data_IF_598227357890
#
_entry.id   IF_598227357890
#
_cell.length_a   1.000
_cell.length_b   1.000
_cell.length_c   1.000
_cell.angle_alpha   90.00
_cell.angle_beta   90.00
_cell.angle_gamma   90.00
#
_symmetry.space_group_name_H-M   'P 1'
#
loop_
_entity.id
_entity.type
_entity.pdbx_description
1 polymer ?
#
# COMPACT_ATOMS: atom_id res chain seq x y z
N UNK A 1 3.35 7.18 -1.65
CA UNK A 1 3.68 7.58 -0.28
C UNK A 1 4.69 6.49 -0.19
N UNK A 2 5.62 6.95 1.39
CA UNK A 2 6.52 6.42 1.49
C UNK A 2 7.06 6.83 3.32
N UNK A 3 7.19 5.89 4.15
CA UNK A 3 7.29 5.69 5.19
C UNK A 3 7.90 4.14 6.06
N UNK A 4 8.36 4.61 7.17
CA UNK A 4 9.05 3.10 7.94
C UNK A 4 8.02 2.55 8.73
N UNK A 5 8.50 1.14 8.87
CA UNK A 5 7.69 -0.01 9.90
C UNK A 5 8.13 -0.51 10.51
N UNK A 6 8.31 -0.86 12.05
CA UNK A 6 8.70 -1.51 12.72
C UNK A 6 7.89 -2.36 13.55
N UNK A 7 7.97 -3.90 12.90
CA UNK A 7 6.75 -4.68 13.49
C UNK A 7 7.26 -6.16 13.47
N UNK A 8 6.68 -6.89 14.40
CA UNK A 8 7.43 -8.59 14.54
C UNK A 8 5.93 -9.21 13.67
N UNK A 9 6.38 -9.83 12.45
CA UNK A 9 4.74 -10.21 11.24
C UNK A 9 4.76 -11.35 11.68
N UNK A 10 5.16 -11.60 12.89
CA UNK A 10 4.73 -13.03 13.28
C UNK A 10 3.92 -13.37 15.02
N UNK A 11 4.75 -12.56 15.85
CA UNK A 11 3.86 -12.50 16.98
C UNK A 11 3.07 -11.19 17.51
N UNK A 12 3.47 -10.00 16.39
CA UNK A 12 3.56 -8.63 17.24
C UNK A 12 2.07 -7.84 16.40
N UNK A 13 1.32 -8.68 15.64
CA UNK A 13 0.06 -8.43 14.74
C UNK A 13 -1.06 -8.65 15.46
N UNK A 14 -2.32 -7.91 15.37
CA UNK A 14 -3.25 -8.40 15.80
C UNK A 14 -4.00 -8.92 14.56
N UNK A 15 -5.40 -9.88 15.26
CA UNK A 15 -5.86 -11.12 14.69
C UNK A 15 -6.41 -10.04 13.35
N UNK A 16 -6.70 -10.77 12.18
CA UNK A 16 -7.29 -10.34 11.58
C UNK A 16 -6.43 -10.02 10.57
N UNK A 17 -6.88 -8.67 9.30
CA UNK A 17 -6.10 -7.79 8.29
C UNK A 17 -5.59 -6.86 9.32
N UNK A 18 -4.51 -6.39 8.90
CA UNK A 18 -3.78 -5.28 9.74
C UNK A 18 -3.14 -4.33 8.47
N UNK A 19 -3.75 -2.59 8.72
CA UNK A 19 -3.50 -1.97 7.26
C UNK A 19 -2.50 -0.87 8.49
N UNK A 20 -1.37 -1.02 7.64
CA UNK A 20 -0.63 0.16 8.50
C UNK A 20 -0.95 1.40 7.61
N UNK A 21 -1.52 1.98 6.58
CA UNK A 21 -2.51 2.63 5.49
C UNK A 21 -3.31 2.00 5.11
N UNK A 22 -4.79 2.53 5.07
CA UNK A 22 -5.64 2.43 4.44
C UNK A 22 -6.05 3.68 3.99
N UNK A 23 -6.44 3.64 2.98
CA UNK A 23 -7.57 5.50 1.75
C UNK A 23 -8.68 4.90 1.76
N UNK A 24 -10.12 5.29 2.10
CA UNK A 24 -11.33 4.64 2.15
C UNK A 24 -12.17 5.55 1.87
N UNK A 25 -13.34 5.36 1.38
CA UNK A 25 -14.62 6.46 1.47
C UNK A 25 -15.10 5.25 2.35
N UNK A 26 -15.37 4.25 2.45
CA UNK A 26 -16.01 2.95 3.27
C UNK A 26 -15.28 1.88 3.15
N UNK A 27 -15.27 1.03 2.68
CA UNK A 27 -15.09 -0.31 2.86
C UNK A 27 -13.29 -0.78 2.10
N UNK A 28 -12.70 -1.98 2.42
CA UNK A 28 -11.56 -2.43 1.97
C UNK A 28 -11.74 -2.51 0.51
N UNK A 29 -12.49 -2.73 -0.34
CA UNK A 29 -12.58 -3.15 -1.29
C UNK A 29 -13.81 -2.48 -2.56
N UNK A 30 -13.67 -0.91 -2.19
CA UNK A 30 -14.64 -0.40 -2.85
C UNK A 30 -14.07 1.30 -2.63
N UNK A 31 -13.22 1.37 -3.62
CA UNK A 31 -12.52 3.02 -3.80
C UNK A 31 -11.61 3.09 -2.61
N UNK A 32 -10.99 1.97 -2.91
CA UNK A 32 -9.73 1.75 -1.62
C UNK A 32 -8.17 1.66 -2.16
N UNK A 33 -7.67 2.20 -1.16
CA UNK A 33 -6.27 1.98 -1.76
C UNK A 33 -5.51 1.50 -0.56
N UNK A 34 -4.82 0.72 -0.28
CA UNK A 34 -3.96 -0.08 1.30
C UNK A 34 -2.79 -0.74 1.12
N UNK A 35 -1.97 -0.36 2.08
CA UNK A 35 -0.99 -1.45 2.62
C UNK A 35 -1.89 -2.28 3.33
N UNK A 36 -1.26 -3.44 3.98
CA UNK A 36 -1.77 -4.26 4.51
C UNK A 36 -0.93 -5.47 5.30
N UNK A 37 -1.13 -6.08 6.40
CA UNK A 37 -0.65 -7.53 6.64
C UNK A 37 -1.86 -8.43 6.42
N UNK A 38 -1.61 -9.22 5.39
CA UNK A 38 -2.66 -10.43 5.42
C UNK A 38 -3.41 -10.82 7.01
N UNK A 39 -4.72 -11.77 7.11
CA UNK A 39 -4.63 -12.62 8.28
C UNK A 39 -3.96 -13.94 8.43
N UNK A 40 -3.61 -14.43 7.26
CA UNK A 40 -3.29 -16.11 7.03
C UNK A 40 -1.14 -15.93 7.11
N UNK A 41 -0.72 -17.35 7.39
CA UNK A 41 0.55 -17.01 7.15
C UNK A 41 1.26 -17.03 8.39
N UNK A 42 2.59 -17.62 8.08
CA UNK A 42 3.52 -17.54 9.29
C UNK A 42 5.10 -17.47 8.72
N UNK A 43 5.95 -16.32 8.65
CA UNK A 43 5.55 -15.03 9.19
C UNK A 43 3.83 -14.64 8.25
N UNK A 44 3.34 -13.12 8.16
CA UNK A 44 2.37 -12.94 7.25
C UNK A 44 2.56 -12.21 6.23
N UNK A 45 2.13 -12.12 4.89
CA UNK A 45 2.75 -11.47 3.90
C UNK A 45 2.33 -10.05 3.85
N UNK A 46 3.47 -8.99 3.35
CA UNK A 46 2.81 -7.94 3.14
C UNK A 46 2.23 -7.69 1.88
N UNK A 47 1.14 -6.71 1.57
CA UNK A 47 0.61 -6.30 0.38
C UNK A 47 0.07 -5.48 -0.02
N UNK A 48 0.10 -4.82 -1.33
CA UNK A 48 -0.59 -3.30 -1.91
C UNK A 48 -2.14 -3.86 -2.56
N UNK A 49 -3.00 -3.15 -2.19
CA UNK A 49 -4.26 -3.63 -2.64
C UNK A 49 -4.56 -1.93 -3.08
N UNK A 50 -4.84 -2.36 -4.76
CA UNK A 50 -5.59 -0.83 -5.58
C UNK A 50 -7.52 -1.16 -5.97
N UNK A 51 -8.08 -1.20 -5.33
CA UNK A 51 -9.35 -1.51 -5.49
C UNK A 51 -10.33 -0.09 -6.09
N UNK A 52 -10.37 -0.17 -7.26
CA UNK A 52 -11.43 0.61 -7.74
C UNK A 52 -12.35 0.80 -7.15
N UNK A 53 -13.53 1.93 -7.96
CA UNK A 53 -14.85 1.69 -7.87
C UNK A 53 -15.58 0.39 -7.32
N UNK A 54 -16.12 -0.27 -6.39
CA UNK A 54 -16.72 -1.53 -6.55
C UNK A 54 -17.41 -1.78 -8.02
N UNK A 55 -18.38 -1.04 -8.50
CA UNK A 55 -18.40 -0.79 -10.06
C UNK A 55 -18.14 -0.80 -11.14
N UNK A 56 -16.55 -0.79 -10.91
CA UNK A 56 -15.88 -0.88 -11.85
C UNK A 56 -14.92 -2.28 -11.71
N UNK A 57 -14.57 -2.20 -10.52
CA UNK A 57 -13.48 -3.96 -10.51
C UNK A 57 -14.26 -5.13 -10.76
N UNK A 58 -15.69 -4.92 -9.93
CA UNK A 58 -16.43 -5.81 -9.93
C UNK A 58 -17.36 -5.68 -10.00
N UNK A 59 -18.30 -5.41 -11.07
CA UNK A 59 -18.99 -4.85 -11.15
C UNK A 59 -20.91 -5.70 -10.66
N UNK A 60 -20.33 -7.06 -11.02
CA UNK A 60 -21.40 -8.20 -10.41
C UNK A 60 -21.20 -8.45 -8.99
N UNK A 61 -20.11 -7.72 -8.40
CA UNK A 61 -20.15 -8.63 -6.97
C UNK A 61 -19.67 -9.82 -7.00
N UNK A 62 -18.96 -10.64 -7.45
CA UNK A 62 -18.46 -11.70 -7.47
C UNK A 62 -17.94 -11.88 -6.61
N UNK A 63 -17.38 -13.14 -5.97
CA UNK A 63 -16.33 -13.79 -5.25
C UNK A 63 -15.07 -14.37 -6.27
N UNK A 64 -14.51 -12.91 -6.12
CA UNK A 64 -13.27 -13.29 -7.08
C UNK A 64 -12.10 -13.31 -6.33
N UNK A 65 -11.45 -14.66 -6.58
CA UNK A 65 -10.23 -14.97 -5.97
C UNK A 65 -9.16 -14.22 -5.70
N UNK A 66 -8.18 -14.11 -4.39
CA UNK A 66 -7.10 -13.36 -4.26
C UNK A 66 -6.33 -12.98 -5.59
N UNK A 67 -6.16 -14.20 -6.44
CA UNK A 67 -4.77 -13.86 -6.91
C UNK A 67 -5.58 -12.77 -8.31
N UNK A 68 -6.77 -12.79 -8.34
CA UNK A 68 -7.21 -12.13 -9.58
C UNK A 68 -7.95 -11.06 -9.07
N UNK A 69 -7.73 -10.57 -7.96
CA UNK A 69 -8.03 -9.23 -7.67
C UNK A 69 -7.07 -7.96 -7.74
N UNK A 70 -7.11 -6.94 -7.81
CA UNK A 70 -6.28 -5.63 -7.98
C UNK A 70 -5.68 -5.58 -6.70
N UNK A 71 -4.50 -6.52 -6.88
CA UNK A 71 -4.05 -6.82 -5.10
C UNK A 71 -2.61 -7.28 -5.61
N UNK A 72 -1.47 -6.82 -4.74
CA UNK A 72 -0.05 -7.56 -5.10
C UNK A 72 0.48 -7.96 -4.21
N UNK A 73 0.89 -9.06 -3.89
CA UNK A 73 1.48 -9.48 -2.54
C UNK A 73 3.46 -9.20 -2.73
N UNK A 74 4.17 -8.75 -1.39
CA UNK A 74 5.25 -8.77 -1.57
C UNK A 74 5.71 -10.12 -1.98
N UNK A 75 7.49 -9.72 -2.40
CA UNK A 75 8.03 -11.07 -2.94
C UNK A 75 9.51 -11.42 -1.40
N UNK A 76 9.33 -9.90 -0.65
CA UNK A 76 9.60 -10.54 0.17
C UNK A 76 9.40 -10.00 1.10
N UNK A 77 9.72 -10.48 2.84
CA UNK A 77 9.19 -9.72 3.93
C UNK A 77 10.36 -10.11 4.82
N UNK A 78 10.70 -8.46 4.75
CA UNK A 78 12.13 -7.99 5.68
C UNK A 78 11.66 -7.31 6.77
N UNK A 79 10.17 -7.66 7.41
CA UNK A 79 10.18 -6.71 8.51
C UNK A 79 10.18 -7.79 9.86
N UNK A 80 10.82 -6.94 10.91
CA UNK A 80 11.16 -7.60 11.85
C UNK A 80 10.99 -6.59 13.34
N UNK A 81 10.42 -7.50 14.25
CA UNK A 81 10.63 -6.29 16.21
C UNK A 81 11.93 -5.58 15.91
N UNK A 82 12.79 -6.25 15.25
CA UNK A 82 14.24 -5.14 15.66
C UNK A 82 15.37 -4.18 14.15
N UNK A 83 14.44 -4.16 13.61
CA UNK A 83 15.08 -3.31 12.37
C UNK A 83 13.80 -2.64 11.54
N UNK A 84 14.25 -1.43 11.09
CA UNK A 84 13.12 -0.68 10.44
C UNK A 84 13.42 -0.85 8.88
N UNK A 85 11.57 -1.33 8.52
CA UNK A 85 11.70 -1.80 6.94
C UNK A 85 10.99 -0.11 6.38
N UNK A 86 11.54 -0.05 4.92
CA UNK A 86 10.77 1.23 4.42
C UNK A 86 10.08 0.38 3.33
N UNK A 87 8.81 1.20 3.33
CA UNK A 87 8.10 1.10 2.59
C UNK A 87 6.87 2.09 1.67
N UNK A 88 7.65 1.73 0.41
CA UNK A 88 6.83 3.08 -0.42
C UNK A 88 5.68 1.90 -1.35
N UNK A 89 5.26 3.39 -1.93
CA UNK A 89 3.90 3.12 -3.00
C UNK A 89 4.07 4.18 -3.30
N UNK A 90 3.66 4.06 -5.09
CA UNK A 90 3.43 4.86 -5.40
C UNK A 90 2.12 4.30 -6.95
N UNK A 91 1.22 5.51 -7.45
CA UNK A 91 -0.09 5.07 -8.16
C UNK A 91 0.28 6.22 -9.02
N UNK A 92 0.07 5.62 -10.57
CA UNK A 92 -0.04 6.85 -11.75
C UNK A 92 -1.15 6.23 -12.52
N UNK A 93 -1.78 7.04 -13.20
CA UNK A 93 -3.02 7.32 -14.44
C UNK A 93 -4.36 6.53 -13.67
N UNK A 94 -4.34 6.83 -12.46
CA UNK A 94 -5.85 7.03 -12.02
C UNK A 94 -6.50 7.64 -12.53
N UNK A 95 -8.41 7.41 -12.75
CA UNK A 95 -9.37 8.17 -13.16
C UNK A 95 -9.37 8.55 -14.71
N UNK A 96 -8.68 8.13 -14.95
CA UNK A 96 -8.18 8.11 -16.97
C UNK A 96 -8.86 7.39 -17.59
N UNK A 97 -10.34 6.17 -16.72
CA UNK A 97 -11.32 5.42 -17.71
C UNK A 97 -10.49 4.23 -18.24
N UNK A 98 -9.59 4.08 -18.62
CA UNK A 98 -8.57 3.16 -18.84
C UNK A 98 -7.81 2.18 -18.09
N UNK A 99 -7.70 1.14 -19.21
CA UNK A 99 -6.98 0.19 -17.93
C UNK A 99 -5.48 0.19 -18.20
N UNK A 100 -5.25 1.50 -18.01
CA UNK A 100 -3.83 1.75 -17.57
C UNK A 100 -3.34 2.07 -16.78
N UNK A 101 -4.16 2.38 -15.35
CA UNK A 101 -3.51 2.34 -13.98
C UNK A 101 -2.44 1.72 -13.56
N UNK A 102 -1.46 2.09 -12.93
CA UNK A 102 -0.61 1.10 -11.97
C UNK A 102 -0.21 1.77 -10.86
N UNK A 103 0.02 0.88 -10.53
CA UNK A 103 0.13 0.65 -8.68
C UNK A 103 1.27 -0.35 -8.68
N UNK A 104 2.26 0.42 -7.71
CA UNK A 104 3.71 -0.54 -7.42
C UNK A 104 4.10 -0.93 -6.12
N UNK A 105 4.57 -1.48 -5.32
CA UNK A 105 4.67 -1.79 -4.24
C UNK A 105 6.61 -1.82 -4.18
N UNK A 106 7.15 -0.84 -2.90
CA UNK A 106 8.74 -0.87 -3.19
C UNK A 106 8.93 -1.66 -1.08
N UNK A 107 9.90 -2.62 -1.27
CA UNK A 107 10.23 -2.40 0.18
C UNK A 107 11.64 -2.60 0.55
N UNK A 108 12.67 -1.49 1.11
CA UNK A 108 13.68 -1.51 1.54
C UNK A 108 14.53 -0.94 0.05
N UNK A 109 14.11 0.18 -0.87
CA UNK A 109 13.99 0.81 -1.80
C UNK A 109 13.85 -0.22 -3.12
N UNK A 110 13.31 -1.69 -3.17
CA UNK A 110 13.03 -2.47 -4.05
C UNK A 110 12.07 -3.03 -4.03
N UNK A 111 11.54 -2.61 -5.61
CA UNK A 111 10.80 -2.95 -6.37
C UNK A 111 10.18 -4.80 -5.82
N UNK A 112 9.00 -4.67 -5.29
CA UNK A 112 8.07 -5.93 -5.09
C UNK A 112 7.28 -6.54 -6.01
N UNK A 113 6.68 -5.58 -6.51
CA UNK A 113 5.19 -5.71 -7.53
C UNK A 113 4.42 -4.34 -8.34
N UNK A 114 3.53 -5.04 -8.94
CA UNK A 114 2.97 -3.58 -9.49
C UNK A 114 1.52 -4.61 -9.38
N UNK A 115 0.45 -3.71 -9.45
CA UNK A 115 -1.03 -3.91 -10.11
C UNK A 115 -1.29 -3.05 -11.61
N UNK A 116 -1.20 -4.10 -12.00
CA UNK A 116 -1.40 -3.31 -13.66
C UNK A 116 -2.63 -3.97 -14.58
N UNK A 117 -3.14 -3.61 -15.47
CA UNK A 117 -4.33 -3.61 -16.24
C UNK A 117 -5.77 -3.53 -15.85
N UNK A 118 -5.54 -3.05 -15.03
CA UNK A 118 -7.31 -2.54 -14.54
C UNK A 118 -7.63 -1.04 -14.89
N UNK A 119 -8.43 -0.32 -14.72
CA UNK A 119 -9.06 0.94 -15.04
C UNK A 119 -9.35 1.44 -13.13
N UNK A 120 -8.35 1.87 -12.75
CA UNK A 120 -8.51 2.25 -11.65
C UNK A 120 -9.40 3.45 -11.66
N UNK A 121 -10.66 3.34 -11.19
CA UNK A 121 -11.69 4.80 -11.29
C UNK A 121 -11.30 4.85 -9.68
N UNK A 122 -11.70 6.03 -9.11
CA UNK A 122 -12.12 6.46 -7.53
C UNK A 122 -12.78 7.38 -7.53
N UNK A 123 -13.99 7.24 -7.38
CA UNK A 123 -15.31 8.72 -7.20
C UNK A 123 -15.11 9.00 -5.83
N UNK A 124 -13.47 9.33 -5.66
CA UNK A 124 -13.67 10.20 -4.05
C UNK A 124 -14.25 11.75 -3.89
N UNK A 125 -14.46 12.08 -5.30
CA UNK A 125 -14.53 13.65 -5.22
C UNK A 125 -16.32 13.73 -4.60
N UNK A 126 -16.18 14.78 -3.94
CA UNK A 126 -17.98 15.04 -3.40
C UNK A 126 -18.15 14.07 -2.07
N UNK A 127 -17.18 12.89 -1.77
CA UNK A 127 -17.37 12.13 -0.81
C UNK A 127 -16.56 12.15 0.52
N UNK A 128 -16.98 12.06 1.65
CA UNK A 128 -15.84 11.85 2.65
C UNK A 128 -15.32 10.53 2.47
N UNK A 129 -13.78 10.70 2.80
CA UNK A 129 -12.79 9.62 2.37
C UNK A 129 -11.89 9.72 3.67
N UNK A 130 -11.22 9.08 4.04
CA UNK A 130 -10.55 8.90 5.33
C UNK A 130 -9.11 8.04 4.98
N UNK A 131 -8.04 9.12 5.52
CA UNK A 131 -6.67 7.92 5.23
C UNK A 131 -6.67 7.63 6.89
N UNK A 132 -6.50 6.16 6.97
CA UNK A 132 -6.19 5.71 8.35
C UNK A 132 -5.08 5.30 8.13
N UNK A 133 -4.77 4.94 9.20
CA UNK A 133 -2.85 5.16 9.93
C UNK A 133 -3.05 4.02 11.49
N UNK A 134 -2.24 2.94 10.63
CA UNK A 134 -2.34 2.41 11.84
C UNK A 134 -3.46 1.50 12.92
N UNK A 135 -4.39 1.09 11.24
CA UNK A 135 -5.59 0.48 11.58
C UNK A 135 -5.21 -1.48 11.95
N UNK A 136 -5.59 -1.61 13.34
CA UNK A 136 -4.95 -2.67 13.81
C UNK A 136 -3.57 -3.10 13.85
N UNK A 137 -2.93 -2.01 13.52
CA UNK A 137 -1.38 -2.24 13.20
C UNK A 137 -0.79 -1.82 14.55
N UNK A 138 -0.03 -3.24 15.29
CA UNK A 138 0.83 -2.55 16.43
C UNK A 138 2.39 -3.12 16.33
N UNK A 139 2.90 -1.93 16.39
CA UNK A 139 4.03 -1.77 15.84
C UNK A 139 4.18 -0.28 15.82
N UNK A 140 5.80 -0.16 15.23
CA UNK A 140 6.07 1.43 15.33
C UNK A 140 6.21 2.03 13.80
N UNK A 141 5.56 2.99 13.94
CA UNK A 141 5.48 3.79 12.19
C UNK A 141 6.08 5.41 12.52
N UNK A 142 7.17 5.70 11.57
CA UNK A 142 7.60 6.53 11.39
C UNK A 142 7.85 7.20 9.76
N UNK A 143 8.30 8.63 9.56
CA UNK A 143 8.80 9.62 8.59
C UNK A 143 7.55 9.44 7.11
N UNK A 144 6.07 9.46 7.36
CA UNK A 144 4.98 9.33 6.33
C UNK A 144 5.31 10.73 5.38
N UNK A 145 5.54 10.22 4.39
CA UNK A 145 5.67 11.53 3.60
C UNK A 145 4.71 10.83 2.23
N UNK A 146 3.52 12.11 1.58
CA UNK A 146 3.09 12.05 0.80
C UNK A 146 3.29 13.19 -0.48
N UNK A 147 4.03 12.50 -1.52
CA UNK A 147 4.43 13.18 -2.97
C UNK A 147 3.28 13.20 -4.11
N UNK A 148 3.17 14.60 -4.40
CA UNK A 148 2.55 15.38 -5.32
C UNK A 148 2.55 14.65 -6.97
N UNK A 149 3.48 12.91 -7.15
CA UNK A 149 3.46 12.74 -8.11
C UNK A 149 4.28 10.96 -7.84
N UNK A 150 4.09 10.36 -8.71
CA UNK A 150 4.84 9.06 -8.43
C UNK A 150 6.60 9.06 -8.30
N UNK A 151 6.75 8.67 -7.91
CA UNK A 151 8.65 8.49 -7.51
C UNK A 151 8.78 7.52 -8.41
N UNK A 152 10.08 7.50 -8.96
CA UNK A 152 10.98 6.84 -9.95
C UNK A 152 11.40 5.65 -9.16
N UNK A 153 11.87 4.41 -9.31
CA UNK A 153 12.49 3.30 -8.43
C UNK A 153 13.90 3.91 -7.83
N UNK A 154 14.76 5.03 -9.05
CA UNK A 154 15.51 5.50 -7.94
C UNK A 154 15.64 6.46 -7.08
N UNK A 155 14.44 7.40 -7.33
CA UNK A 155 14.35 7.92 -6.09
C UNK A 155 13.70 7.54 -4.96
N UNK A 156 13.06 6.24 -5.07
CA UNK A 156 12.94 5.63 -3.64
C UNK A 156 13.80 4.96 -3.45
N UNK A 157 14.63 4.32 -3.76
CA UNK A 157 16.27 3.67 -3.11
C UNK A 157 17.13 4.55 -2.53
N UNK A 158 16.94 6.19 -3.48
CA UNK A 158 17.63 6.72 -2.80
C UNK A 158 16.98 7.69 -1.33
N UNK A 159 15.94 7.68 -1.22
CA UNK A 159 14.96 7.86 0.07
C UNK A 159 15.27 6.83 1.03
N UNK A 160 15.01 5.58 0.68
CA UNK A 160 15.86 4.42 1.61
C UNK A 160 17.26 4.40 2.04
N UNK A 161 18.35 4.67 1.41
CA UNK A 161 19.60 5.07 1.67
C UNK A 161 19.63 6.20 2.45
N UNK A 162 18.77 7.00 2.31
CA UNK A 162 19.45 7.99 2.78
C UNK A 162 19.17 8.08 4.95
N UNK A 163 19.98 8.11 5.18
CA UNK A 163 20.39 7.86 6.98
C UNK A 163 19.65 9.27 7.65
N UNK A 164 19.72 10.15 7.30
CA UNK A 164 19.03 11.23 7.90
C UNK A 164 17.45 11.83 7.46
N UNK A 165 16.58 12.70 8.18
CA UNK A 165 15.14 12.85 8.76
C UNK A 165 14.75 13.13 7.06
N UNK A 166 13.92 12.67 6.32
CA UNK A 166 13.21 13.55 5.23
C UNK A 166 13.11 15.09 4.96
N UNK A 167 13.19 15.71 4.99
CA UNK A 167 13.42 16.80 5.35
C UNK A 167 14.44 17.48 4.97
N UNK A 168 15.89 16.77 4.91
CA UNK A 168 16.73 17.10 4.62
C UNK A 168 17.06 16.94 3.35
N UNK A 169 16.22 16.16 2.45
CA UNK A 169 16.25 15.59 0.86
C UNK A 169 15.67 17.03 0.35
N UNK A 170 14.31 17.45 1.07
CA UNK A 170 13.62 18.14 0.19
C UNK A 170 14.13 19.43 -0.02
N UNK A 171 15.31 20.14 0.48
CA UNK A 171 16.09 20.99 0.27
C UNK A 171 16.65 21.68 -1.40
#
# INVERSE_FOLDING_TARGET
>A
MSFWLKVDPINGLDTGYVDPIQITPNTWNDASFFVDFNKEGNPRSFRLGAFADKKIWNPENKNIPEPERPLVPAKSNPFSKDKWTHVAFTWKRFNTGNKNGISSLYLNGKKEGSIEGWNQQYSWAGKPHRILIGLYYMGLFDELACFNRALSAKEIERIHAHKKDLKSLIR
#
